data_IF_230430861761
#
_entry.id   IF_230430861761
#
_cell.length_a   1.000
_cell.length_b   1.000
_cell.length_c   1.000
_cell.angle_alpha   90.00
_cell.angle_beta   90.00
_cell.angle_gamma   90.00
#
_symmetry.space_group_name_H-M   'P 1'
#
loop_
_entity.id
_entity.type
_entity.pdbx_description
1 polymer ?
#
# COMPACT_ATOMS: atom_id res chain seq x y z
N UNK A 1 -15.99 -16.14 -12.25
CA UNK A 1 -16.71 -15.44 -11.14
C UNK A 1 -16.09 -13.92 -10.80
N UNK A 2 -15.15 -13.60 -11.81
CA UNK A 2 -15.04 -12.08 -11.99
C UNK A 2 -14.99 -12.08 -13.86
N UNK A 3 -16.06 -12.76 -14.16
CA UNK A 3 -16.07 -12.46 -15.57
C UNK A 3 -17.46 -11.37 -15.56
N UNK A 4 -17.65 -10.67 -16.48
CA UNK A 4 -18.60 -9.89 -16.58
C UNK A 4 -19.73 -10.37 -16.84
N UNK A 5 -20.84 -9.61 -16.49
CA UNK A 5 -22.21 -9.91 -16.59
C UNK A 5 -23.06 -9.54 -17.85
N UNK A 6 -23.65 -9.67 -18.58
CA UNK A 6 -24.17 -9.53 -20.34
C UNK A 6 -24.55 -8.34 -19.70
N UNK A 7 -24.33 -7.14 -19.24
CA UNK A 7 -25.22 -5.85 -18.90
C UNK A 7 -24.77 -4.78 -18.15
N UNK A 8 -22.80 -4.91 -18.49
CA UNK A 8 -22.06 -4.46 -17.79
C UNK A 8 -21.63 -3.00 -18.98
N UNK A 9 -21.86 -1.64 -18.56
CA UNK A 9 -21.82 -0.25 -19.92
C UNK A 9 -20.31 -0.34 -20.34
N UNK A 10 -19.99 0.13 -21.42
CA UNK A 10 -19.45 1.21 -22.23
C UNK A 10 -17.95 1.71 -21.29
N UNK A 11 -17.50 1.51 -20.64
CA UNK A 11 -15.61 1.84 -20.52
C UNK A 11 -15.05 1.08 -20.73
N UNK A 12 -14.53 1.11 -21.92
CA UNK A 12 -13.37 0.44 -22.26
C UNK A 12 -12.32 0.26 -21.48
N UNK A 13 -11.81 1.04 -20.34
CA UNK A 13 -10.88 1.57 -19.88
C UNK A 13 -11.41 2.03 -18.56
N UNK A 14 -10.31 1.64 -17.19
CA UNK A 14 -9.97 2.72 -16.42
C UNK A 14 -9.65 4.65 -16.74
N UNK A 15 -10.49 5.29 -15.74
CA UNK A 15 -9.63 6.46 -16.07
C UNK A 15 -8.39 6.68 -15.25
N UNK A 16 -7.54 7.81 -15.89
CA UNK A 16 -5.94 7.90 -15.57
C UNK A 16 -6.19 8.04 -13.86
N UNK A 17 -5.05 7.86 -12.90
CA UNK A 17 -5.48 7.84 -11.78
C UNK A 17 -3.58 7.76 -10.97
N UNK A 18 -3.90 8.60 -9.81
CA UNK A 18 -2.63 8.15 -8.84
C UNK A 18 -2.92 7.91 -7.59
N UNK A 19 -1.71 7.19 -7.07
CA UNK A 19 -1.81 6.64 -5.86
C UNK A 19 -3.25 5.56 -5.28
N UNK A 20 -3.22 4.84 -6.57
CA UNK A 20 -4.72 3.52 -6.38
C UNK A 20 -3.49 3.01 -6.03
N UNK A 21 -4.42 1.59 -5.48
CA UNK A 21 -4.07 0.29 -5.22
C UNK A 21 -4.11 -0.49 -6.63
N UNK A 22 -3.23 -1.09 -6.63
CA UNK A 22 -3.18 -2.49 -7.42
C UNK A 22 -2.95 -3.55 -6.76
N UNK A 23 -3.84 -5.01 -7.17
CA UNK A 23 -3.35 -5.95 -6.65
C UNK A 23 -3.47 -7.34 -7.34
N UNK A 24 -2.66 -7.94 -7.76
CA UNK A 24 -3.10 -9.65 -8.23
C UNK A 24 -4.23 -10.50 -7.60
N UNK A 25 -4.80 -10.92 -8.29
CA UNK A 25 -5.97 -11.97 -7.81
C UNK A 25 -6.51 -13.26 -9.21
N UNK A 26 -5.99 -14.35 -9.26
CA UNK A 26 -5.83 -15.13 -9.71
C UNK A 26 -5.53 -14.70 -11.40
N UNK A 27 -6.37 -14.85 -12.67
CA UNK A 27 -5.79 -14.16 -13.54
C UNK A 27 -6.06 -12.80 -13.93
N UNK A 28 -6.28 -12.24 -13.23
CA UNK A 28 -6.89 -10.24 -12.51
C UNK A 28 -5.92 -9.55 -11.66
N UNK A 29 -6.06 -8.40 -12.57
CA UNK A 29 -5.52 -6.98 -11.86
C UNK A 29 -6.77 -6.44 -10.97
N UNK A 30 -6.81 -6.20 -10.11
CA UNK A 30 -7.86 -5.30 -9.25
C UNK A 30 -7.08 -4.30 -9.39
N UNK A 31 -7.68 -2.78 -9.38
CA UNK A 31 -7.57 -1.63 -9.66
C UNK A 31 -8.56 -0.57 -8.56
N UNK A 32 -8.18 -0.39 -7.40
CA UNK A 32 -9.20 0.51 -6.62
C UNK A 32 -8.59 1.96 -6.28
N UNK A 33 -9.60 3.05 -5.91
CA UNK A 33 -9.25 4.18 -5.25
C UNK A 33 -8.45 4.69 -6.52
N UNK A 34 -7.19 5.98 -5.37
CA UNK A 34 -6.61 7.01 -5.89
C UNK A 34 -7.47 7.94 -6.54
N UNK A 35 -6.60 9.02 -7.23
CA UNK A 35 -7.09 10.45 -7.69
C UNK A 35 -6.51 10.79 -8.78
N UNK A 36 -7.59 11.30 -9.18
CA UNK A 36 -7.43 12.60 -10.79
C UNK A 36 -6.64 13.89 -9.95
N UNK A 37 -5.50 14.68 -10.56
CA UNK A 37 -5.24 16.04 -10.15
C UNK A 37 -6.36 16.98 -11.38
N UNK A 38 -6.64 17.94 -10.97
CA UNK A 38 -7.45 18.96 -11.35
C UNK A 38 -6.48 20.43 -11.34
N UNK A 39 -5.69 20.71 -11.85
CA UNK A 39 -5.04 22.14 -12.05
C UNK A 39 -5.73 23.47 -12.16
N UNK A 40 -7.01 23.06 -12.55
CA UNK A 40 -8.05 24.12 -12.31
C UNK A 40 -8.78 24.41 -11.05
N UNK A 41 -8.28 23.71 -9.97
CA UNK A 41 -9.56 23.39 -9.10
C UNK A 41 -8.78 24.04 -7.68
N UNK A 42 -7.50 23.52 -7.70
CA UNK A 42 -6.76 23.68 -6.55
C UNK A 42 -6.74 22.20 -5.34
N UNK A 43 -7.45 20.97 -6.34
CA UNK A 43 -8.18 20.08 -5.41
C UNK A 43 -7.95 18.55 -6.49
N UNK A 44 -7.41 18.00 -5.53
CA UNK A 44 -7.51 16.79 -6.44
C UNK A 44 -9.06 15.74 -6.02
N UNK A 45 -9.43 15.39 -7.29
CA UNK A 45 -10.98 14.52 -7.00
C UNK A 45 -10.06 12.72 -6.91
N UNK A 46 -10.87 12.54 -5.69
CA UNK A 46 -10.23 11.01 -5.64
C UNK A 46 -11.50 10.14 -5.91
N UNK A 47 -11.21 9.16 -6.50
CA UNK A 47 -12.61 8.10 -7.29
C UNK A 47 -13.28 7.72 -6.40
N UNK A 48 -14.39 7.06 -6.60
CA UNK A 48 -15.37 6.62 -5.58
C UNK A 48 -14.74 5.24 -4.92
N UNK A 49 -14.75 5.05 -3.87
CA UNK A 49 -14.42 3.31 -3.04
C UNK A 49 -15.43 2.93 -3.47
N UNK A 50 -16.44 2.75 -3.90
CA UNK A 50 -17.34 1.58 -4.39
C UNK A 50 -16.97 1.15 -5.53
N UNK A 51 -16.32 1.85 -6.43
CA UNK A 51 -15.67 1.45 -7.91
C UNK A 51 -14.90 0.32 -7.92
N UNK A 52 -14.54 -0.74 -8.41
CA UNK A 52 -13.37 -1.62 -8.54
C UNK A 52 -13.36 -2.00 -9.92
N UNK A 53 -12.10 -1.59 -10.64
CA UNK A 53 -11.67 -2.02 -12.28
C UNK A 53 -10.80 -3.26 -11.98
N UNK A 54 -11.40 -4.24 -12.60
CA UNK A 54 -10.33 -5.39 -13.26
C UNK A 54 -10.25 -5.71 -14.42
N UNK A 55 -8.84 -5.80 -14.57
CA UNK A 55 -7.87 -5.84 -15.97
C UNK A 55 -8.01 -7.56 -16.18
N UNK A 56 -8.85 -8.34 -16.89
CA UNK A 56 -8.79 -9.60 -17.08
C UNK A 56 -7.22 -9.72 -17.72
N UNK A 57 -5.94 -10.58 -17.32
CA UNK A 57 -5.22 -10.87 -17.91
C UNK A 57 -5.08 -12.17 -19.22
N UNK A 58 -6.71 -12.74 -19.64
CA UNK A 58 -7.27 -13.86 -20.18
C UNK A 58 -7.78 -13.14 -21.11
N UNK A 59 -8.64 -12.36 -21.02
CA UNK A 59 -9.62 -11.36 -22.35
C UNK A 59 -8.67 -10.25 -22.14
N UNK A 60 -7.82 -9.52 -22.29
CA UNK A 60 -7.30 -8.33 -21.77
C UNK A 60 -8.15 -6.86 -22.23
N UNK A 61 -8.94 -7.38 -21.32
CA UNK A 61 -10.23 -6.47 -21.35
C UNK A 61 -10.47 -5.87 -19.89
N UNK A 62 -10.26 -4.66 -19.56
CA UNK A 62 -11.08 -3.97 -18.47
C UNK A 62 -12.48 -4.10 -18.17
N UNK A 63 -13.36 -4.36 -17.10
CA UNK A 63 -13.92 -4.24 -16.75
C UNK A 63 -14.51 -3.20 -15.05
N UNK A 64 -15.69 -2.64 -14.95
CA UNK A 64 -15.88 -2.05 -13.70
C UNK A 64 -17.09 -2.50 -13.23
N UNK A 65 -16.83 -3.06 -11.73
CA UNK A 65 -17.44 -3.81 -10.77
C UNK A 65 -18.03 -2.77 -9.76
N UNK A 66 -19.20 -2.36 -9.54
CA UNK A 66 -19.73 -1.40 -8.36
C UNK A 66 -20.12 -2.41 -7.02
N UNK A 67 -19.54 -1.70 -6.09
CA UNK A 67 -20.37 -2.42 -4.49
C UNK A 67 -21.28 -1.05 -3.91
N UNK A 68 -21.96 -0.50 -4.43
CA UNK A 68 -23.35 0.70 -4.20
C UNK A 68 -24.07 0.20 -2.61
N UNK A 69 -24.17 -1.37 -2.92
CA UNK A 69 -25.01 -1.78 -1.68
C UNK A 69 -24.36 -2.16 -0.49
N UNK A 70 -23.17 -1.88 -0.34
CA UNK A 70 -22.33 -2.25 0.78
C UNK A 70 -21.53 -1.16 1.72
N UNK A 71 -21.04 -1.59 2.97
CA UNK A 71 -20.24 -0.42 3.59
C UNK A 71 -18.57 -0.42 2.92
N UNK A 72 -18.25 0.20 1.69
CA UNK A 72 -17.27 0.17 1.28
C UNK A 72 -16.68 1.50 1.70
N UNK A 73 -15.17 1.47 1.69
CA UNK A 73 -13.97 2.59 2.08
C UNK A 73 -14.63 3.64 1.12
N UNK A 74 -14.16 4.94 1.83
CA UNK A 74 -14.49 6.32 0.90
C UNK A 74 -13.32 6.23 -0.09
N UNK A 75 -13.49 6.62 -1.11
CA UNK A 75 -11.82 6.66 -2.12
C UNK A 75 -11.10 7.36 -1.48
N UNK A 76 -9.87 6.67 -1.42
CA UNK A 76 -8.62 7.40 -0.86
C UNK A 76 -7.40 6.98 -1.70
N UNK A 77 -6.17 7.73 -1.57
CA UNK A 77 -4.76 7.82 -2.09
C UNK A 77 -3.96 7.09 -1.22
N UNK A 78 -2.99 6.39 -1.45
CA UNK A 78 -1.88 5.98 -0.84
C UNK A 78 -2.38 5.02 0.22
N UNK A 79 -3.53 4.41 -0.30
CA UNK A 79 -3.68 2.88 0.73
C UNK A 79 -2.83 1.92 0.34
N UNK A 80 -2.84 0.52 1.17
CA UNK A 80 -2.28 -0.78 1.08
C UNK A 80 -3.09 -1.53 1.05
N UNK A 81 -3.24 -2.71 -0.04
CA UNK A 81 -3.91 -3.66 -0.04
C UNK A 81 -3.31 -4.90 -0.30
N UNK A 82 -3.72 -6.13 0.22
CA UNK A 82 -3.19 -7.48 -0.13
C UNK A 82 -4.47 -8.39 -0.25
N UNK A 83 -4.34 -9.47 -0.91
CA UNK A 83 -4.88 -10.83 -0.89
C UNK A 83 -4.57 -11.88 -0.06
N UNK A 84 -5.54 -12.25 0.74
CA UNK A 84 -5.26 -13.05 1.53
C UNK A 84 -6.73 -14.47 1.63
N UNK A 85 -6.27 -15.49 1.00
CA UNK A 85 -7.37 -16.17 0.69
C UNK A 85 -8.44 -15.40 -0.80
N UNK A 86 -9.21 -15.51 -0.92
CA UNK A 86 -10.49 -14.91 -1.68
C UNK A 86 -10.94 -13.79 -0.75
N UNK A 87 -9.67 -12.99 -0.36
CA UNK A 87 -10.39 -11.60 0.57
C UNK A 87 -9.28 -10.52 0.12
N UNK A 88 -9.61 -9.10 -0.23
CA UNK A 88 -8.79 -7.97 -0.36
C UNK A 88 -8.83 -7.48 0.83
N UNK A 89 -7.95 -6.83 1.29
CA UNK A 89 -8.17 -6.40 2.82
C UNK A 89 -6.92 -4.82 2.46
N UNK A 90 -7.70 -3.82 2.71
CA UNK A 90 -7.60 -2.24 2.23
C UNK A 90 -7.33 -1.58 3.39
N UNK A 91 -6.06 -1.06 3.75
CA UNK A 91 -6.04 -0.55 4.84
C UNK A 91 -4.51 0.59 4.76
N UNK A 92 -5.70 1.70 5.79
CA UNK A 92 -4.93 3.50 5.91
C UNK A 92 -5.28 4.24 4.08
N UNK A 93 -4.59 5.10 4.30
CA UNK A 93 -4.56 6.28 3.16
C UNK A 93 -5.20 7.56 3.33
N UNK A 94 -5.05 8.38 2.48
CA UNK A 94 -5.43 9.75 2.16
C UNK A 94 -6.44 10.43 2.20
N UNK A 95 -7.58 11.14 1.89
CA UNK A 95 -8.61 11.44 1.72
C UNK A 95 -9.60 11.03 2.49
N UNK A 96 -9.44 10.64 3.40
CA UNK A 96 -10.78 10.37 4.41
C UNK A 96 -11.80 11.50 5.12
N UNK A 97 -13.08 11.46 4.29
CA UNK A 97 -14.07 12.72 4.43
C UNK A 97 -13.69 14.00 4.22
N UNK A 98 -12.55 13.94 3.60
CA UNK A 98 -11.52 15.12 2.91
C UNK A 98 -10.50 16.00 3.44
N UNK A 99 -9.86 15.28 4.46
CA UNK A 99 -9.18 16.20 5.29
C UNK A 99 -8.11 15.15 5.74
N UNK A 100 -8.02 13.89 5.79
CA UNK A 100 -6.95 12.93 6.36
C UNK A 100 -6.56 11.60 6.04
N UNK A 101 -5.34 11.58 6.57
CA UNK A 101 -5.13 9.57 6.63
C UNK A 101 -6.26 9.14 7.34
N UNK A 102 -6.32 7.90 7.13
CA UNK A 102 -6.99 7.07 8.42
C UNK A 102 -6.37 5.38 8.59
N UNK A 103 -6.65 5.09 9.39
CA UNK A 103 -6.24 3.81 9.81
C UNK A 103 -7.37 2.51 10.09
N UNK A 104 -8.01 2.79 8.91
CA UNK A 104 -9.54 1.68 8.99
C UNK A 104 -9.39 0.58 8.00
N UNK A 105 -9.22 -0.80 8.29
CA UNK A 105 -9.23 -1.72 8.11
C UNK A 105 -10.19 -2.42 7.42
N UNK A 106 -10.32 -1.97 5.92
CA UNK A 106 -12.02 -2.80 5.68
C UNK A 106 -11.89 -4.28 4.53
N UNK A 107 -12.02 -4.76 4.75
CA UNK A 107 -12.22 -6.32 3.80
C UNK A 107 -13.24 -6.44 2.50
N UNK A 108 -12.69 -6.80 1.23
CA UNK A 108 -13.79 -7.07 0.18
C UNK A 108 -13.45 -8.67 -0.36
N UNK A 109 -14.82 -9.18 0.50
CA UNK A 109 -15.29 -10.67 -0.55
C UNK A 109 -15.03 -10.40 -2.15
N UNK A 110 -14.19 -10.95 -2.35
CA UNK A 110 -14.00 -11.44 -3.75
C UNK A 110 -15.14 -12.14 -4.57
N UNK A 111 -15.34 -13.45 -3.37
CA UNK A 111 -16.75 -14.26 -3.76
C UNK A 111 -17.66 -13.53 -3.83
N UNK A 112 -18.24 -12.79 -2.99
CA UNK A 112 -19.66 -12.47 -2.91
C UNK A 112 -19.69 -10.81 -3.52
N UNK A 113 -18.12 -10.46 -3.63
CA UNK A 113 -18.12 -8.90 -3.84
C UNK A 113 -18.73 -8.11 -3.24
N UNK A 114 -18.58 -8.39 -1.84
CA UNK A 114 -19.41 -7.12 -0.87
C UNK A 114 -18.20 -7.07 0.20
N UNK A 115 -18.31 -5.49 0.58
CA UNK A 115 -17.05 -4.78 1.28
C UNK A 115 -17.49 -5.03 2.72
N UNK A 116 -16.94 -5.14 3.93
CA UNK A 116 -17.09 -4.84 5.20
C UNK A 116 -15.94 -3.73 5.80
N UNK A 117 -16.56 -3.26 6.63
CA UNK A 117 -15.97 -2.48 7.93
C UNK A 117 -15.43 -3.58 8.84
N UNK A 118 -14.38 -3.73 9.37
CA UNK A 118 -13.47 -4.42 10.05
C UNK A 118 -13.16 -3.51 11.37
N UNK A 119 -13.39 -4.08 12.74
CA UNK A 119 -13.38 -3.53 14.03
C UNK A 119 -11.92 -4.51 14.87
N UNK A 120 -11.05 -4.33 14.17
CA UNK A 120 -9.91 -5.09 15.01
C UNK A 120 -9.40 -4.78 16.30
N UNK A 121 -9.66 -5.83 16.80
CA UNK A 121 -8.90 -5.30 18.40
C UNK A 121 -7.65 -5.54 18.51
N UNK A 122 -6.67 -4.93 20.00
CA UNK A 122 -5.37 -4.30 20.35
C UNK A 122 -4.99 -3.05 19.74
N UNK A 123 -3.84 -2.86 19.67
CA UNK A 123 -3.61 -1.38 19.02
C UNK A 123 -3.30 -1.44 17.87
N UNK A 124 -4.20 -0.21 17.17
CA UNK A 124 -4.14 -0.15 15.50
C UNK A 124 -2.70 0.73 15.20
N UNK A 125 -2.29 0.72 14.00
CA UNK A 125 -1.49 1.59 13.49
C UNK A 125 -2.17 2.83 13.57
N UNK A 126 -0.82 3.80 13.61
CA UNK A 126 -1.24 5.06 13.13
C UNK A 126 -2.01 5.51 11.95
N UNK A 127 -3.06 6.38 12.05
CA UNK A 127 -3.43 6.97 10.41
C UNK A 127 -2.23 7.72 9.92
N UNK A 128 -2.12 6.51 8.33
CA UNK A 128 -1.09 6.83 7.77
C UNK A 128 -1.52 6.57 6.28
N UNK A 129 -1.12 7.57 4.95
CA UNK A 129 -0.92 6.68 3.65
C UNK A 129 0.53 6.59 3.22
N UNK A 130 0.77 6.32 1.81
CA UNK A 130 1.93 5.42 1.80
C UNK A 130 3.09 4.53 2.02
N UNK A 131 2.45 3.91 2.69
CA UNK A 131 3.03 2.73 3.54
C UNK A 131 3.05 1.66 2.74
N UNK A 132 3.76 0.46 2.91
CA UNK A 132 3.61 -0.81 2.12
C UNK A 132 3.03 -1.35 3.19
N UNK A 133 2.45 -2.86 2.45
CA UNK A 133 1.98 -4.42 3.12
C UNK A 133 2.42 -5.15 2.26
N UNK A 134 2.61 -6.18 3.02
CA UNK A 134 2.46 -7.87 2.40
C UNK A 134 1.84 -8.39 3.05
N UNK A 135 1.57 -9.68 2.50
CA UNK A 135 0.95 -11.09 3.02
C UNK A 135 2.14 -11.86 3.05
N UNK A 136 1.93 -12.74 4.75
CA UNK A 136 2.83 -13.48 4.44
C UNK A 136 1.89 -15.04 6.05
N UNK A 137 1.97 -15.88 5.60
CA UNK A 137 1.57 -17.13 6.14
C UNK A 137 -0.20 -16.42 6.78
N UNK A 138 -1.08 -16.14 5.81
CA UNK A 138 -2.15 -15.53 6.36
C UNK A 138 -2.87 -14.46 6.81
N UNK A 139 -1.52 -13.78 6.92
CA UNK A 139 -1.46 -12.34 7.90
C UNK A 139 -1.21 -11.49 6.53
N UNK A 140 -1.83 -9.80 7.28
CA UNK A 140 -1.22 -8.60 7.08
C UNK A 140 -0.08 -7.73 7.42
N UNK A 141 0.51 -7.79 6.94
CA UNK A 141 1.47 -6.66 7.42
C UNK A 141 2.13 -5.65 6.83
N UNK A 142 2.09 -4.63 7.39
CA UNK A 142 2.42 -3.17 7.46
C UNK A 142 3.77 -2.63 7.56
N UNK A 143 4.40 -1.40 6.69
CA UNK A 143 5.39 -0.64 7.07
C UNK A 143 5.42 0.60 6.81
N UNK A 144 5.84 1.45 7.87
CA UNK A 144 6.29 3.06 7.49
C UNK A 144 5.02 3.86 7.25
N UNK A 145 4.72 4.56 6.50
CA UNK A 145 4.01 5.82 5.95
C UNK A 145 4.29 7.10 6.19
N UNK A 146 3.12 8.22 6.16
CA UNK A 146 3.24 9.26 6.49
C UNK A 146 1.92 10.31 6.98
N UNK A 147 1.92 10.11 7.92
CA UNK A 147 0.10 10.75 8.58
C UNK A 147 0.84 11.00 9.77
N UNK A 148 -0.26 11.26 10.32
CA UNK A 148 -0.75 12.11 11.97
C UNK A 148 -0.04 11.51 13.15
N UNK A 149 0.72 11.80 13.91
CA UNK A 149 1.06 11.12 15.17
C UNK A 149 -0.29 10.37 16.02
N UNK A 150 -0.49 9.11 16.48
CA UNK A 150 -1.52 9.68 17.66
C UNK A 150 -1.46 9.95 19.00
N UNK A 151 -1.95 10.30 19.60
CA UNK A 151 -2.01 10.46 21.02
C UNK A 151 -2.34 9.51 22.17
N UNK A 152 -2.39 8.41 21.47
CA UNK A 152 -1.83 6.96 22.34
C UNK A 152 -0.67 6.63 22.63
N UNK A 153 -0.61 5.75 23.43
CA UNK A 153 0.91 5.34 23.83
C UNK A 153 1.53 5.35 23.00
N UNK A 154 3.13 5.62 23.39
CA UNK A 154 4.36 5.57 22.76
C UNK A 154 4.20 4.16 22.01
N UNK A 155 4.47 4.16 20.52
CA UNK A 155 4.96 2.92 19.88
C UNK A 155 6.35 3.00 20.15
N UNK A 156 7.44 2.66 20.01
CA UNK A 156 8.94 1.82 20.02
C UNK A 156 9.41 2.41 18.32
N UNK A 157 8.38 2.99 17.89
CA UNK A 157 8.46 3.45 16.16
C UNK A 157 9.04 4.75 16.09
N UNK A 158 10.18 5.60 14.96
CA UNK A 158 10.69 6.65 14.69
C UNK A 158 9.31 7.04 14.02
N UNK A 159 9.06 8.18 14.65
CA UNK A 159 8.46 9.35 14.12
C UNK A 159 8.84 10.56 13.89
N UNK A 160 8.84 11.05 12.27
CA UNK A 160 10.04 12.58 12.16
C UNK A 160 8.99 13.18 11.52
N UNK A 161 8.52 14.72 11.77
CA UNK A 161 7.83 15.85 11.55
C UNK A 161 8.02 16.11 10.35
N UNK A 162 6.96 16.41 9.60
CA UNK A 162 7.45 17.26 8.75
C UNK A 162 7.06 18.82 9.17
N UNK A 163 8.15 19.50 8.76
CA UNK A 163 8.79 21.00 9.55
C UNK A 163 7.26 22.16 9.33
N UNK A 164 6.01 21.92 8.29
CA UNK A 164 5.11 22.47 7.58
C UNK A 164 3.91 22.06 7.76
N UNK A 165 3.51 20.47 8.49
CA UNK A 165 2.48 20.11 8.27
C UNK A 165 2.61 18.98 9.92
N UNK A 166 0.95 19.45 10.22
CA UNK A 166 1.03 18.09 11.65
C UNK A 166 0.71 16.70 11.23
N UNK A 167 1.87 16.37 10.28
CA UNK A 167 2.32 14.78 9.88
C UNK A 167 3.26 14.71 9.49
N UNK A 168 4.29 13.65 9.51
CA UNK A 168 5.67 13.05 9.82
C UNK A 168 5.52 11.80 9.16
N UNK A 169 6.98 11.16 9.08
CA UNK A 169 6.92 9.80 8.63
C UNK A 169 7.28 8.87 9.90
N UNK A 170 6.97 7.78 9.58
CA UNK A 170 7.07 6.75 10.77
C UNK A 170 7.67 5.77 10.00
N UNK A 171 7.73 4.65 11.01
CA UNK A 171 8.45 3.62 10.55
C UNK A 171 7.53 1.95 11.29
N UNK A 172 6.75 2.36 11.65
CA UNK A 172 5.86 1.40 11.96
C UNK A 172 5.69 0.42 11.70
N UNK A 173 5.59 -0.52 12.47
CA UNK A 173 5.36 -2.15 11.90
C UNK A 173 3.99 -3.12 13.05
N UNK A 174 3.67 -3.11 11.80
CA UNK A 174 2.09 -4.01 12.45
C UNK A 174 2.10 -5.61 11.93
N UNK A 175 1.07 -6.23 12.29
CA UNK A 175 0.49 -7.58 12.00
C UNK A 175 -0.55 -7.27 12.28
N UNK A 176 -1.60 -7.97 10.84
CA UNK A 176 -3.09 -8.09 10.91
C UNK A 176 -3.17 -9.20 10.92
N UNK A 177 -3.71 -10.40 12.29
CA UNK A 177 -4.05 -11.84 11.74
C UNK A 177 -5.27 -11.68 11.60
N UNK A 178 -6.34 -12.08 10.58
CA UNK A 178 -7.98 -11.77 10.19
C UNK A 178 -8.56 -12.78 11.29
N UNK A 179 -7.70 -14.26 11.39
CA UNK A 179 -8.50 -15.42 11.97
C UNK A 179 -8.92 -15.03 13.44
N UNK A 180 -7.91 -13.92 14.16
CA UNK A 180 -8.22 -13.00 15.34
C UNK A 180 -9.41 -12.23 15.46
N UNK A 181 -8.53 -11.53 13.90
CA UNK A 181 -9.38 -10.00 13.80
C UNK A 181 -8.95 -8.97 15.07
N UNK A 182 -7.57 -9.08 14.82
CA UNK A 182 -6.50 -8.49 15.75
C UNK A 182 -4.97 -7.95 15.17
N UNK A 183 -5.12 -6.44 15.44
CA UNK A 183 -3.43 -5.99 15.45
C UNK A 183 -2.86 -6.21 16.61
N UNK A 184 -1.09 -6.21 16.34
CA UNK A 184 -0.20 -6.64 16.77
C UNK A 184 0.82 -6.35 16.28
N UNK A 185 1.59 -5.57 17.08
CA UNK A 185 3.53 -5.33 16.82
C UNK A 185 4.32 -6.73 17.26
N UNK A 186 4.92 -7.16 15.48
CA UNK A 186 5.41 -8.43 16.11
C UNK A 186 6.78 -8.06 16.69
N UNK A 187 7.05 -9.06 16.99
CA UNK A 187 8.69 -8.91 18.08
C UNK A 187 9.63 -9.44 17.27
N UNK A 188 10.36 -8.49 16.76
CA UNK A 188 11.38 -8.26 15.88
C UNK A 188 12.95 -8.68 16.33
N UNK A 189 14.36 -8.73 16.07
CA UNK A 189 15.34 -8.13 15.91
C UNK A 189 15.98 -7.57 15.01
N UNK A 190 17.34 -7.21 15.01
CA UNK A 190 17.97 -6.63 14.51
C UNK A 190 17.57 -5.16 14.10
N UNK A 191 18.25 -4.43 12.54
CA UNK A 191 17.62 -3.43 12.57
C UNK A 191 16.95 -2.97 11.49
N UNK A 192 16.11 -2.32 12.00
CA UNK A 192 14.84 -1.62 11.22
C UNK A 192 15.01 -0.71 10.56
N UNK A 193 14.41 -0.65 9.58
CA UNK A 193 14.34 0.68 8.62
C UNK A 193 14.09 2.08 9.09
N UNK A 194 14.39 2.89 8.81
CA UNK A 194 14.49 4.61 8.86
C UNK A 194 12.93 4.80 8.55
N UNK A 195 12.58 5.78 9.73
CA UNK A 195 10.97 6.41 9.06
C UNK A 195 11.08 6.77 7.85
N UNK A 196 9.67 5.90 7.08
CA UNK A 196 9.72 6.64 5.48
C UNK A 196 8.35 6.14 5.72
N UNK A 197 8.53 6.86 3.94
CA UNK A 197 6.81 6.43 2.86
C UNK A 197 7.04 6.62 1.82
N UNK A 198 6.13 6.26 1.13
CA UNK A 198 6.36 6.08 -0.63
C UNK A 198 7.55 5.53 -0.74
N UNK A 199 8.45 4.29 -0.35
CA UNK A 199 8.99 3.15 -0.69
C UNK A 199 8.03 2.21 -1.41
N UNK A 200 8.97 1.15 -1.93
CA UNK A 200 8.23 0.14 -2.19
C UNK A 200 8.63 -1.41 -1.76
N UNK A 201 8.04 -2.19 -1.45
CA UNK A 201 7.80 -3.33 -0.93
C UNK A 201 8.14 -4.53 -1.82
N UNK A 202 8.83 -6.04 -1.62
CA UNK A 202 8.51 -6.62 -2.52
C UNK A 202 8.98 -8.46 -1.97
N UNK A 203 7.89 -9.11 -1.80
CA UNK A 203 8.50 -10.66 -0.92
C UNK A 203 9.23 -11.72 -2.20
N UNK A 204 10.08 -12.44 -1.64
CA UNK A 204 10.32 -13.25 -2.15
C UNK A 204 11.34 -14.46 -1.44
N UNK A 205 11.02 -15.66 -1.49
CA UNK A 205 11.74 -16.61 -0.42
C UNK A 205 11.91 -16.74 1.03
N UNK A 206 10.35 -16.15 0.90
CA UNK A 206 10.13 -15.71 2.79
C UNK A 206 10.62 -14.46 2.95
N UNK A 207 10.76 -13.80 2.62
CA UNK A 207 11.85 -12.43 2.60
C UNK A 207 10.89 -11.48 1.84
N UNK A 208 11.21 -10.09 2.77
CA UNK A 208 10.53 -9.17 2.53
C UNK A 208 11.64 -8.11 1.96
N UNK A 209 11.62 -7.54 1.35
CA UNK A 209 12.87 -6.49 0.45
C UNK A 209 12.65 -5.06 0.38
N UNK A 210 12.83 -3.94 1.23
CA UNK A 210 12.28 -2.84 0.98
C UNK A 210 13.23 -1.80 0.48
N UNK A 211 12.60 -1.28 -0.57
CA UNK A 211 13.43 -0.26 -1.24
C UNK A 211 13.35 1.19 -0.84
N UNK A 212 14.23 2.37 -0.73
CA UNK A 212 14.38 3.47 -1.05
C UNK A 212 13.05 4.18 -0.07
N UNK A 213 11.88 5.10 -0.71
CA UNK A 213 11.63 5.87 -0.21
C UNK A 213 11.77 7.39 0.57
N UNK A 214 10.81 8.26 0.87
CA UNK A 214 10.77 9.35 1.48
C UNK A 214 11.57 9.76 2.50
N UNK A 215 12.36 9.77 3.15
CA UNK A 215 12.82 10.28 4.41
C UNK A 215 13.12 11.58 4.82
N UNK A 216 12.48 12.66 5.63
CA UNK A 216 12.67 14.16 5.37
C UNK A 216 12.84 14.68 4.18
N UNK A 217 14.10 15.38 4.19
CA UNK A 217 14.69 15.82 2.55
C UNK A 217 14.95 14.93 1.80
N UNK A 218 14.89 13.70 2.06
CA UNK A 218 15.58 12.55 1.68
C UNK A 218 14.99 11.57 0.54
N UNK A 219 15.26 11.26 -0.80
CA UNK A 219 14.89 9.93 -1.51
C UNK A 219 15.94 9.29 -1.34
N UNK A 220 15.77 7.87 -0.59
CA UNK A 220 16.36 6.62 -0.44
C UNK A 220 16.84 5.90 -1.30
N UNK A 221 17.58 5.76 -1.35
CA UNK A 221 18.55 4.52 -2.29
C UNK A 221 18.92 3.19 -1.88
N UNK A 222 18.64 2.90 -0.06
CA UNK A 222 19.05 2.04 0.09
C UNK A 222 17.90 0.34 0.01
N UNK A 223 18.22 -1.15 0.52
CA UNK A 223 17.69 -1.71 0.44
C UNK A 223 17.62 -2.27 1.73
N UNK A 224 16.51 -2.90 2.43
CA UNK A 224 16.66 -3.85 3.61
C UNK A 224 15.93 -4.90 3.06
N UNK A 225 16.06 -5.80 4.13
CA UNK A 225 15.62 -7.37 4.01
C UNK A 225 15.17 -7.51 5.74
N UNK A 226 13.59 -8.33 5.54
CA UNK A 226 13.09 -8.79 6.81
C UNK A 226 12.83 -10.16 6.60
N UNK A 227 13.70 -10.91 7.31
CA UNK A 227 13.64 -12.63 7.27
C UNK A 227 12.28 -12.84 8.12
N UNK A 228 10.90 -13.55 7.30
CA UNK A 228 9.68 -13.27 7.79
C UNK A 228 9.71 -14.95 8.60
N UNK A 229 10.42 -15.80 8.36
CA UNK A 229 10.53 -17.09 9.25
C UNK A 229 11.40 -16.68 11.14
N UNK A 230 12.17 -15.53 10.71
CA UNK A 230 13.26 -15.21 12.03
C UNK A 230 12.59 -14.06 12.64
N UNK A 231 12.20 -13.54 11.62
CA UNK A 231 11.41 -11.70 12.17
C UNK A 231 12.72 -10.79 12.51
N UNK A 232 13.64 -11.12 11.96
CA UNK A 232 15.20 -10.75 12.07
C UNK A 232 15.74 -9.37 10.77
N UNK A 233 15.35 -8.37 11.18
CA UNK A 233 15.72 -7.15 9.98
C UNK A 233 17.51 -7.04 9.73
N UNK A 234 17.40 -6.85 8.02
CA UNK A 234 19.00 -7.02 8.48
C UNK A 234 19.65 -6.01 8.16
N UNK A 235 19.42 -5.20 8.75
CA UNK A 235 19.46 -3.42 8.58
C UNK A 235 19.61 -3.49 7.00
N UNK A 236 20.59 -2.05 6.53
CA UNK A 236 21.01 -1.87 5.17
C UNK A 236 21.54 -2.92 4.63
N UNK A 237 21.31 -3.31 3.21
CA UNK A 237 21.92 -4.49 3.03
C UNK A 237 23.25 -3.74 2.10
N UNK A 238 24.22 -4.41 2.12
CA UNK A 238 25.82 -4.12 0.84
C UNK A 238 25.09 -4.24 -0.36
N UNK A 239 24.43 -3.70 -0.99
CA UNK A 239 24.94 -3.91 -2.83
C UNK A 239 25.80 -3.82 -3.47
N UNK A 240 26.05 -4.77 -4.75
CA UNK A 240 27.15 -4.70 -5.45
C UNK A 240 26.87 -4.21 -6.69
N UNK A 241 27.95 -3.38 -7.59
CA UNK A 241 27.30 -2.99 -9.13
C UNK A 241 26.96 -1.75 -9.30
N UNK A 242 26.23 -1.28 -10.27
CA UNK A 242 25.45 -0.36 -10.50
C UNK A 242 24.70 -0.46 -9.68
N UNK A 243 24.14 1.03 -8.53
CA UNK A 243 23.10 1.50 -7.66
C UNK A 243 21.94 2.42 -8.53
N UNK A 244 21.02 1.78 -8.32
CA UNK A 244 19.55 2.32 -8.96
C UNK A 244 19.52 3.86 -7.47
N UNK A 245 19.29 5.28 -8.17
CA UNK A 245 19.72 6.77 -7.66
C UNK A 245 18.15 6.62 -6.75
N UNK A 246 18.09 7.23 -5.60
CA UNK A 246 17.47 7.58 -4.21
C UNK A 246 16.18 7.84 -5.08
N UNK A 247 15.07 7.15 -4.31
CA UNK A 247 13.60 7.29 -5.25
C UNK A 247 12.29 7.20 -4.65
N UNK A 248 11.34 7.57 -4.75
CA UNK A 248 10.31 7.58 -3.90
C UNK A 248 9.10 7.03 -5.27
N UNK A 249 8.04 7.04 -4.50
CA UNK A 249 6.84 6.50 -5.65
C UNK A 249 7.15 5.74 -6.67
N UNK A 250 8.04 5.12 -6.81
CA UNK A 250 8.89 3.81 -7.61
C UNK A 250 7.96 2.05 -7.30
N UNK A 251 8.14 1.81 -8.21
CA UNK A 251 7.44 0.03 -7.70
C UNK A 251 8.44 -1.27 -7.68
N UNK A 252 8.51 -1.92 -7.26
CA UNK A 252 9.33 -2.68 -6.16
C UNK A 252 8.57 -4.52 -6.76
N UNK A 253 8.62 -5.27 -7.89
CA UNK A 253 8.07 -6.58 -7.84
C UNK A 253 8.84 -7.85 -8.08
N UNK A 254 8.42 -8.16 -7.78
CA UNK A 254 9.36 -9.98 -7.66
C UNK A 254 8.48 -10.57 -8.76
N UNK A 255 9.44 -11.31 -9.61
CA UNK A 255 9.21 -11.72 -10.82
C UNK A 255 9.32 -13.22 -10.66
N UNK A 256 10.27 -13.47 -9.77
CA UNK A 256 10.51 -15.21 -8.88
C UNK A 256 11.23 -14.68 -7.78
N UNK A 257 11.75 -15.78 -7.52
CA UNK A 257 12.28 -16.25 -6.31
C UNK A 257 13.54 -15.94 -6.24
N UNK A 258 14.15 -15.27 -7.60
CA UNK A 258 15.89 -14.59 -7.57
C UNK A 258 15.63 -13.24 -7.78
N UNK A 259 14.70 -12.34 -8.32
CA UNK A 259 15.00 -11.41 -9.22
C UNK A 259 13.84 -10.31 -8.69
N UNK A 260 14.15 -9.22 -8.59
CA UNK A 260 13.16 -8.00 -8.03
C UNK A 260 13.25 -7.02 -9.16
N UNK A 261 12.19 -6.79 -9.34
CA UNK A 261 11.88 -5.52 -10.95
C UNK A 261 11.93 -4.51 -9.87
N UNK A 262 12.74 -2.88 -10.17
CA UNK A 262 12.52 -1.99 -9.69
C UNK A 262 12.19 -1.15 -11.14
N UNK A 263 11.03 -0.23 -11.02
CA UNK A 263 10.35 0.37 -12.35
C UNK A 263 10.19 1.76 -11.60
N UNK A 264 10.29 2.84 -12.13
CA UNK A 264 10.20 4.49 -12.76
C UNK A 264 10.65 4.79 -11.16
N UNK A 265 9.70 6.20 -10.46
CA UNK A 265 9.90 6.88 -9.24
C UNK A 265 10.55 8.24 -9.78
N UNK A 266 10.44 8.99 -8.56
CA UNK A 266 10.64 10.10 -8.39
C UNK A 266 12.32 10.34 -7.92
N UNK A 267 13.01 11.05 -8.18
CA UNK A 267 14.79 11.48 -8.05
C UNK A 267 14.86 12.29 -6.73
N UNK A 268 15.58 12.35 -5.94
CA UNK A 268 16.40 13.56 -5.64
C UNK A 268 15.91 14.89 -6.17
N UNK A 269 16.48 14.73 -7.20
CA UNK A 269 16.30 15.62 -7.96
C UNK A 269 15.31 16.76 -8.83
N UNK A 270 13.90 15.87 -8.33
CA UNK A 270 12.16 16.37 -8.76
C UNK A 270 12.35 15.91 -10.13
N UNK A 271 13.21 14.72 -10.96
CA UNK A 271 13.00 13.96 -11.85
C UNK A 271 12.37 12.81 -11.85
N UNK A 272 11.35 12.37 -12.73
CA UNK A 272 10.69 11.44 -12.99
C UNK A 272 11.40 10.62 -13.42
N UNK A 273 11.58 9.12 -13.04
CA UNK A 273 12.33 7.99 -13.39
C UNK A 273 11.88 6.52 -14.20
N UNK A 274 11.22 6.97 -14.82
CA UNK A 274 9.83 6.36 -15.79
C UNK A 274 10.17 6.35 -17.42
N UNK A 275 11.29 7.25 -18.00
CA UNK A 275 11.63 7.46 -19.16
C UNK A 275 12.21 6.26 -19.01
#
# INVERSE_FOLDING_TARGET
>A
MLQPSSSEYLFEIPPARTGHVAVSYDKCVLVWGGYKENPGAQASTYYSGSEMWIYSCVSERWYLKECYDTIHPPGTSGSTAVIIEDSLYLFGGYGYRGEGCTNRLYKLDLTAFSWELLKPTGTPPIPVDKMVGWQYNDKFYIFGGFGNPDAGPPHDFQFIFYHLLWRGWTNQFFEYDPKKNRWSVPATTGTLPSARAAHAAAVAQGKVYIFGGRHDVFRLNDMHCLDMKTMEWSGKLSMKGTLPVGRSWHSLTALDDRYLVLYGGFSQSNVALSK
#
